data_IF_319328676774
#
_entry.id   IF_319328676774
#
_cell.length_a   1.000
_cell.length_b   1.000
_cell.length_c   1.000
_cell.angle_alpha   90.00
_cell.angle_beta   90.00
_cell.angle_gamma   90.00
#
_symmetry.space_group_name_H-M   'P 1'
#
loop_
_entity.id
_entity.type
_entity.pdbx_description
1 polymer ?
#
# COMPACT_ATOMS: atom_id res chain seq x y z
N UNK A 1 -9.37 3.92 30.45
CA UNK A 1 -10.21 4.84 29.16
C UNK A 1 -10.25 4.05 28.58
N UNK A 2 -11.36 3.72 27.53
CA UNK A 2 -11.57 2.83 26.45
C UNK A 2 -11.79 3.66 25.46
N UNK A 3 -11.72 4.72 25.45
CA UNK A 3 -12.27 5.71 24.32
C UNK A 3 -10.80 6.07 22.95
N UNK A 4 -9.50 5.60 23.22
CA UNK A 4 -8.64 5.47 22.25
C UNK A 4 -8.92 4.20 21.48
N UNK A 5 -8.63 2.73 22.79
CA UNK A 5 -8.59 1.80 21.68
C UNK A 5 -10.01 1.38 20.58
N UNK A 6 -11.07 2.00 21.03
CA UNK A 6 -12.21 1.45 20.00
C UNK A 6 -12.25 2.73 19.17
N UNK A 7 -11.17 3.59 19.29
CA UNK A 7 -11.09 4.47 17.70
C UNK A 7 -10.00 3.88 16.71
N UNK A 8 -9.41 3.51 17.66
CA UNK A 8 -8.44 2.59 16.93
C UNK A 8 -8.83 1.13 16.35
N UNK A 9 -9.20 0.92 16.57
CA UNK A 9 -10.61 -0.55 16.31
C UNK A 9 -11.39 0.06 14.71
N UNK A 10 -12.07 1.10 14.98
CA UNK A 10 -12.85 1.81 13.93
C UNK A 10 -12.13 2.21 12.87
N UNK A 11 -10.79 2.84 13.09
CA UNK A 11 -9.92 2.74 12.12
C UNK A 11 -9.39 2.08 11.35
N UNK A 12 -9.00 0.74 11.83
CA UNK A 12 -9.01 -1.02 11.14
C UNK A 12 -10.31 -1.03 10.34
N UNK A 13 -11.40 -1.23 11.19
CA UNK A 13 -12.14 -1.77 10.39
C UNK A 13 -13.00 -1.21 9.07
N UNK A 14 -12.43 0.50 9.37
CA UNK A 14 -13.24 1.07 7.76
C UNK A 14 -11.86 0.88 7.16
N UNK A 15 -10.48 0.79 7.23
CA UNK A 15 -9.92 0.90 6.29
C UNK A 15 -9.81 -0.81 5.49
N UNK A 16 -10.49 -1.97 6.40
CA UNK A 16 -10.30 -3.41 5.66
C UNK A 16 -11.37 -3.55 5.06
N UNK A 17 -12.56 -2.82 5.78
CA UNK A 17 -14.15 -2.78 4.64
C UNK A 17 -13.15 -2.29 3.56
N UNK A 18 -12.63 -0.57 3.54
CA UNK A 18 -12.18 0.29 2.15
C UNK A 18 -11.25 -0.76 1.15
N UNK A 19 -10.46 -1.32 1.49
CA UNK A 19 -9.58 -2.16 1.24
C UNK A 19 -10.40 -3.60 0.56
N UNK A 20 -11.11 -4.17 0.49
CA UNK A 20 -12.58 -5.11 0.51
C UNK A 20 -13.27 -4.67 -0.41
N UNK A 21 -13.79 -3.47 -0.82
CA UNK A 21 -14.42 -2.41 -1.56
C UNK A 21 -13.55 -2.41 -2.94
N UNK A 22 -12.56 -2.09 -2.50
CA UNK A 22 -10.99 -2.05 -3.71
C UNK A 22 -11.69 -3.43 -4.76
N UNK A 23 -11.38 -4.91 -3.62
CA UNK A 23 -11.13 -5.93 -4.10
C UNK A 23 -12.16 -6.20 -5.21
N UNK A 24 -13.24 -5.90 -4.67
CA UNK A 24 -14.80 -5.83 -4.98
C UNK A 24 -15.20 -4.94 -6.55
N UNK A 25 -13.87 -3.82 -6.94
CA UNK A 25 -14.51 -2.57 -7.91
C UNK A 25 -14.57 -1.82 -7.60
N UNK A 26 -15.09 -1.74 -6.14
CA UNK A 26 -16.17 -0.68 -5.69
C UNK A 26 -15.04 0.51 -5.27
N UNK A 27 -14.43 1.20 -6.33
CA UNK A 27 -13.57 2.14 -6.03
C UNK A 27 -14.56 3.55 -5.28
N UNK A 28 -16.06 3.94 -5.87
CA UNK A 28 -16.58 5.22 -5.26
C UNK A 28 -16.66 4.76 -3.96
N UNK A 29 -16.95 3.58 -3.25
CA UNK A 29 -17.52 3.55 -2.36
C UNK A 29 -16.14 3.25 -1.17
N UNK A 30 -15.26 2.65 -1.69
CA UNK A 30 -13.80 2.89 -1.18
C UNK A 30 -13.21 3.78 -0.83
N UNK A 31 -12.78 5.44 -1.56
CA UNK A 31 -13.00 6.23 -2.08
C UNK A 31 -13.90 7.45 -0.97
N UNK A 32 -15.54 6.86 -0.70
CA UNK A 32 -16.14 7.23 0.86
C UNK A 32 -15.40 6.88 2.27
N UNK A 33 -14.59 5.67 2.28
CA UNK A 33 -14.14 5.37 3.35
C UNK A 33 -13.10 5.84 4.21
N UNK A 34 -11.95 5.82 2.69
CA UNK A 34 -11.13 7.34 3.06
C UNK A 34 -10.87 8.23 3.54
N UNK A 35 -11.61 9.42 2.39
CA UNK A 35 -12.50 10.69 3.53
C UNK A 35 -13.24 9.98 4.77
N UNK A 36 -13.80 9.01 5.30
CA UNK A 36 -14.44 8.76 6.56
C UNK A 36 -13.11 8.70 8.01
N UNK A 37 -11.76 7.84 7.36
CA UNK A 37 -10.87 7.65 7.68
C UNK A 37 -10.27 9.38 7.93
N UNK A 38 -9.94 10.22 6.93
CA UNK A 38 -9.77 11.65 7.24
C UNK A 38 -10.96 12.18 8.11
N UNK A 39 -11.83 12.13 8.22
CA UNK A 39 -12.57 12.70 9.27
C UNK A 39 -12.30 12.09 10.28
N UNK A 40 -11.78 11.24 10.81
CA UNK A 40 -11.88 10.40 11.84
C UNK A 40 -10.42 11.26 13.06
N UNK A 41 -9.31 11.23 11.44
CA UNK A 41 -8.28 11.85 12.16
C UNK A 41 -7.99 12.99 12.67
N UNK A 42 -8.94 13.70 11.89
CA UNK A 42 -8.81 15.01 11.87
C UNK A 42 -9.21 15.35 13.71
N UNK A 43 -10.42 14.40 13.99
CA UNK A 43 -10.93 14.80 15.42
C UNK A 43 -10.14 14.19 16.54
N UNK A 44 -8.78 13.61 15.73
CA UNK A 44 -7.91 12.48 17.02
C UNK A 44 -6.61 13.38 17.07
N UNK A 45 -6.39 14.16 16.02
CA UNK A 45 -4.70 14.48 16.14
C UNK A 45 -3.76 13.55 15.97
N UNK A 46 -4.67 12.21 15.21
CA UNK A 46 -3.49 11.05 14.82
C UNK A 46 -3.47 11.01 13.94
N UNK A 47 -1.97 10.52 13.29
CA UNK A 47 -1.23 9.88 12.02
C UNK A 47 -1.82 9.15 11.45
N UNK A 48 -1.84 7.76 12.02
CA UNK A 48 -2.34 6.87 12.01
C UNK A 48 -3.57 6.98 10.68
N UNK A 49 -4.86 6.66 11.36
CA UNK A 49 -5.70 7.24 10.09
C UNK A 49 -5.04 8.21 9.24
N UNK A 50 -4.79 8.82 9.12
CA UNK A 50 -4.75 9.81 8.21
C UNK A 50 -3.74 8.87 6.93
N UNK A 51 -2.49 7.88 7.88
CA UNK A 51 -1.68 7.22 6.62
C UNK A 51 -3.02 5.90 6.13
N UNK A 52 -3.98 5.72 6.94
CA UNK A 52 -5.15 4.42 6.52
C UNK A 52 -6.00 4.81 5.16
N UNK A 53 -6.28 6.13 5.46
CA UNK A 53 -7.00 7.06 4.44
C UNK A 53 -6.15 7.16 3.08
N UNK A 54 -4.80 7.18 3.18
CA UNK A 54 -4.00 7.71 2.02
C UNK A 54 -3.76 6.36 1.49
N UNK A 55 -3.43 4.99 1.70
CA UNK A 55 -3.56 3.73 1.40
C UNK A 55 -4.82 3.62 0.60
N UNK A 56 -5.93 3.82 1.46
CA UNK A 56 -7.08 3.62 0.84
C UNK A 56 -7.62 4.10 -0.71
N UNK A 57 -7.10 5.51 -0.29
CA UNK A 57 -6.82 6.20 -1.39
C UNK A 57 -6.58 5.79 -2.86
N UNK A 58 -5.24 5.40 -2.46
CA UNK A 58 -3.89 5.05 -3.57
C UNK A 58 -4.71 3.87 -4.25
N UNK A 59 -5.22 2.42 -3.64
CA UNK A 59 -5.81 1.73 -3.84
C UNK A 59 -7.18 1.94 -4.85
N UNK A 60 -7.71 2.77 -4.32
CA UNK A 60 -9.08 3.28 -5.43
C UNK A 60 -8.56 3.96 -6.46
N UNK A 61 -7.59 4.74 -6.39
CA UNK A 61 -6.65 5.39 -7.42
C UNK A 61 -6.18 4.71 -8.09
N UNK A 62 -5.72 3.54 -8.46
CA UNK A 62 -5.09 2.34 -8.86
C UNK A 62 -6.24 1.80 -9.68
N UNK A 63 -7.25 1.50 -9.05
CA UNK A 63 -8.39 0.77 -10.30
C UNK A 63 -9.02 1.64 -11.09
N UNK A 64 -9.25 3.05 -10.50
CA UNK A 64 -9.70 3.73 -11.45
C UNK A 64 -8.29 4.07 -12.99
N UNK A 65 -7.32 3.71 -12.88
CA UNK A 65 -5.92 3.82 -13.63
C UNK A 65 -5.55 4.90 -13.71
N UNK A 66 -5.64 6.27 -12.19
CA UNK A 66 -4.83 7.10 -11.86
C UNK A 66 -3.53 7.29 -11.59
N UNK A 67 -2.93 6.85 -12.20
CA UNK A 67 -1.20 6.79 -11.89
C UNK A 67 -0.50 7.83 -11.48
N UNK A 68 -0.61 8.77 -11.76
CA UNK A 68 0.02 9.87 -11.36
C UNK A 68 -0.31 10.30 -9.64
N UNK A 69 -1.99 10.01 -9.82
CA UNK A 69 -2.53 10.43 -8.26
C UNK A 69 -2.12 9.42 -7.41
N UNK A 70 -1.96 8.23 -7.88
CA UNK A 70 -1.17 6.94 -6.96
C UNK A 70 0.04 7.47 -6.73
N UNK A 71 0.68 7.53 -7.79
CA UNK A 71 2.41 7.82 -7.45
C UNK A 71 2.49 8.73 -6.42
N UNK A 72 1.69 10.36 -6.26
CA UNK A 72 1.89 11.13 -5.27
C UNK A 72 1.22 10.92 -3.98
N UNK A 73 0.10 10.17 -4.07
CA UNK A 73 -0.24 9.34 -2.76
C UNK A 73 1.19 8.73 -2.57
N UNK A 74 1.42 7.52 -2.87
CA UNK A 74 2.52 6.80 -2.40
C UNK A 74 3.85 7.15 -1.68
N UNK A 75 4.39 8.68 -2.56
CA UNK A 75 5.56 9.86 -1.94
C UNK A 75 5.19 10.20 -0.83
N UNK A 76 3.71 10.73 -0.48
CA UNK A 76 3.35 10.64 0.65
C UNK A 76 3.14 9.95 1.43
N UNK A 77 3.26 8.65 1.42
CA UNK A 77 2.74 7.30 2.41
C UNK A 77 4.58 6.98 2.76
N UNK A 78 5.09 6.73 2.06
CA UNK A 78 6.57 6.97 1.91
C UNK A 78 7.24 7.70 2.67
N UNK A 79 6.84 9.45 2.88
CA UNK A 79 7.60 10.33 3.11
C UNK A 79 7.37 10.61 4.97
N UNK A 80 6.78 9.20 5.44
CA UNK A 80 6.34 8.57 6.40
C UNK A 80 6.41 7.44 7.14
N UNK A 81 7.53 7.08 6.08
CA UNK A 81 8.14 5.19 6.60
C UNK A 81 9.40 5.79 7.44
N UNK A 82 9.32 4.66 8.86
CA UNK A 82 9.81 4.57 9.54
C UNK A 82 10.91 3.07 9.28
N UNK A 83 12.03 2.96 8.83
CA UNK A 83 12.92 1.52 8.74
C UNK A 83 13.04 0.81 10.20
N UNK A 84 13.05 1.44 10.93
CA UNK A 84 13.18 1.01 12.54
C UNK A 84 12.24 0.20 12.79
N UNK A 85 10.78 0.56 12.15
CA UNK A 85 9.28 0.17 12.89
C UNK A 85 9.07 -1.02 11.50
N UNK A 86 9.27 -2.21 12.36
CA UNK A 86 9.10 -3.54 11.94
C UNK A 86 7.52 -3.43 11.27
N UNK A 87 6.80 -3.29 12.19
CA UNK A 87 5.62 -3.81 11.48
C UNK A 87 4.97 -2.49 10.23
N UNK A 88 6.05 -1.32 10.35
CA UNK A 88 5.48 -0.90 9.12
C UNK A 88 6.31 -1.17 7.75
N UNK A 89 7.40 -2.15 8.12
CA UNK A 89 8.03 -2.47 7.08
C UNK A 89 7.23 -3.59 6.56
N UNK A 90 6.63 -4.50 7.52
CA UNK A 90 6.31 -5.80 6.96
C UNK A 90 4.93 -5.10 6.63
N UNK A 91 3.50 -4.08 6.85
CA UNK A 91 2.33 -3.81 6.36
C UNK A 91 2.63 -2.79 4.81
N UNK A 92 3.73 -2.45 4.97
CA UNK A 92 4.41 -1.88 3.51
C UNK A 92 4.50 -3.41 2.18
N UNK A 93 5.09 -4.39 2.76
CA UNK A 93 5.54 -5.33 2.28
C UNK A 93 4.19 -6.36 2.01
N UNK A 94 2.87 -6.19 2.66
CA UNK A 94 1.83 -6.24 2.60
C UNK A 94 1.22 -5.36 1.61
N UNK A 95 0.94 -4.66 1.65
CA UNK A 95 -0.22 -3.56 1.04
C UNK A 95 0.44 -3.27 -0.37
N UNK A 96 1.53 -3.11 -0.51
CA UNK A 96 2.26 -2.60 -2.09
C UNK A 96 1.76 -3.95 -3.06
N UNK A 97 1.98 -5.14 -3.05
CA UNK A 97 1.15 -6.25 -3.81
C UNK A 97 0.12 -5.49 -4.12
N UNK A 98 -0.97 -5.65 -3.02
CA UNK A 98 -2.76 -5.31 -2.90
C UNK A 98 -2.62 -4.04 -3.88
N UNK A 99 -1.92 -3.31 -3.70
CA UNK A 99 -1.95 -1.70 -4.59
C UNK A 99 -1.60 -2.16 -6.18
N UNK A 100 -0.60 -2.90 -6.47
CA UNK A 100 -0.19 -3.46 -7.99
C UNK A 100 -1.15 -4.37 -8.78
N UNK A 101 -1.83 -5.49 -7.61
CA UNK A 101 -2.73 -6.23 -7.77
C UNK A 101 -4.14 -5.68 -8.66
N UNK A 102 -4.80 -4.27 -7.72
CA UNK A 102 -5.41 -3.32 -8.18
C UNK A 102 -4.88 -2.35 -9.69
N UNK A 103 -4.04 -2.40 -10.31
CA UNK A 103 -3.49 -2.12 -11.12
C UNK A 103 -2.78 -0.43 -11.41
N UNK A 104 -2.31 -0.49 -9.76
CA UNK A 104 -1.02 0.52 -9.81
C UNK A 104 0.33 0.00 -10.82
N UNK A 105 0.77 1.27 -11.04
CA UNK A 105 1.80 0.54 -12.45
C UNK A 105 3.62 -0.13 -11.66
N UNK A 106 3.76 -0.94 -11.44
CA UNK A 106 4.68 -1.31 -10.92
C UNK A 106 6.55 -0.94 -10.93
N UNK A 107 6.55 -0.09 -11.80
CA UNK A 107 7.73 0.23 -12.31
C UNK A 107 7.54 1.94 -11.80
N UNK A 108 6.78 2.63 -11.79
CA UNK A 108 6.37 3.91 -11.18
C UNK A 108 6.49 3.77 -9.66
N UNK A 109 5.94 2.49 -9.05
CA UNK A 109 6.23 2.65 -7.34
C UNK A 109 7.81 2.21 -7.24
N UNK A 110 8.37 1.48 -8.03
CA UNK A 110 9.87 0.98 -7.79
C UNK A 110 11.00 2.48 -8.04
N UNK A 111 10.55 3.50 -9.12
CA UNK A 111 11.07 4.44 -9.01
C UNK A 111 10.58 5.27 -8.07
N UNK A 112 9.06 5.54 -7.48
CA UNK A 112 9.08 6.39 -6.49
C UNK A 112 9.96 5.59 -5.14
N UNK A 113 10.36 4.25 -4.83
CA UNK A 113 11.07 3.77 -3.47
C UNK A 113 12.66 4.46 -4.05
N UNK A 114 12.58 4.39 -4.49
CA UNK A 114 14.69 4.82 -5.08
C UNK A 114 14.41 6.28 -4.80
N UNK A 115 13.54 6.99 -4.79
CA UNK A 115 13.97 8.19 -4.81
C UNK A 115 13.91 8.64 -3.08
N UNK A 116 13.79 7.09 -2.04
CA UNK A 116 14.20 7.65 -0.86
C UNK A 116 14.63 6.15 0.11
N UNK A 117 15.67 6.88 -0.14
CA UNK A 117 17.35 5.60 0.30
C UNK A 117 16.88 4.77 1.92
N UNK A 118 16.35 5.80 2.25
CA UNK A 118 16.20 4.73 4.13
C UNK A 118 15.46 4.09 3.71
N UNK A 119 14.29 4.19 3.23
CA UNK A 119 12.71 3.23 2.37
C UNK A 119 13.23 1.78 1.94
N UNK A 120 14.28 2.64 0.92
CA UNK A 120 14.48 1.59 -0.19
C UNK A 120 15.25 0.13 0.73
N UNK A 121 16.44 0.78 1.53
CA UNK A 121 17.22 -0.06 2.18
C UNK A 121 16.34 -0.89 2.79
N UNK A 122 15.33 -0.85 4.20
CA UNK A 122 14.57 -1.67 4.65
C UNK A 122 13.05 -2.51 3.95
N UNK A 123 13.23 -2.16 2.37
CA UNK A 123 12.09 -2.44 1.48
C UNK A 123 13.07 -3.11 -0.05
N UNK A 124 14.00 -3.35 0.51
CA UNK A 124 14.48 -3.41 -1.15
C UNK A 124 14.44 -4.83 -1.83
N UNK A 125 13.45 -5.80 -1.44
CA UNK A 125 12.90 -7.06 -1.56
C UNK A 125 11.82 -6.44 -2.45
N UNK A 126 11.03 -5.80 -1.79
CA UNK A 126 10.00 -5.22 -2.23
C UNK A 126 10.23 -4.00 -3.78
N UNK A 127 11.31 -3.28 -3.68
CA UNK A 127 11.57 -2.29 -4.84
C UNK A 127 12.19 -3.54 -5.81
N UNK A 128 12.75 -4.60 -5.62
CA UNK A 128 13.35 -5.16 -6.85
C UNK A 128 11.80 -6.74 -7.34
N UNK A 129 11.07 -7.18 -6.31
CA UNK A 129 9.68 -7.48 -6.83
C UNK A 129 9.51 -6.60 -8.05
N UNK A 130 8.94 -5.30 -7.37
CA UNK A 130 8.05 -4.11 -8.13
C UNK A 130 8.98 -4.04 -9.88
N UNK A 131 10.72 -3.70 -9.37
CA UNK A 131 11.01 -3.97 -10.80
C UNK A 131 11.16 -5.26 -11.82
N UNK A 132 10.88 -6.63 -10.86
CA UNK A 132 10.75 -7.47 -12.30
C UNK A 132 9.26 -8.06 -12.22
N UNK A 133 8.06 -7.42 -11.37
CA UNK A 133 7.05 -7.26 -11.75
C UNK A 133 6.93 -6.16 -13.32
N UNK A 134 7.77 -5.24 -13.05
CA UNK A 134 7.77 -3.88 -14.51
C UNK A 134 8.65 -5.29 -15.54
N UNK A 135 9.02 -6.02 -15.76
CA UNK A 135 9.70 -6.93 -16.62
C UNK A 135 11.18 -6.57 -17.01
N UNK A 136 11.58 -5.51 -15.73
CA UNK A 136 13.15 -5.31 -15.45
C UNK A 136 14.01 -6.26 -15.47
N UNK A 137 14.98 -6.28 -15.96
CA UNK A 137 16.28 -7.61 -15.32
C UNK A 137 17.24 -6.79 -14.62
N UNK A 138 16.64 -7.51 -13.29
CA UNK A 138 17.45 -7.23 -12.00
C UNK A 138 18.51 -8.09 -11.51
N UNK A 139 19.36 -7.79 -10.97
CA UNK A 139 21.03 -8.28 -10.35
C UNK A 139 20.34 -8.20 -8.62
N UNK A 140 20.60 -9.19 -8.32
CA UNK A 140 19.89 -9.22 -6.56
C UNK A 140 20.69 -10.54 -5.92
N UNK A 141 21.16 -10.61 -5.13
CA UNK A 141 21.37 -11.88 -3.80
C UNK A 141 20.38 -12.25 -3.90
N UNK A 142 20.69 -14.42 -4.14
CA UNK A 142 19.50 -14.55 -4.45
C UNK A 142 18.45 -15.04 -3.32
N UNK A 143 18.78 -14.98 -1.98
CA UNK A 143 17.63 -14.88 -0.75
C UNK A 143 17.02 -13.76 -1.20
N UNK A 144 17.62 -12.84 -1.26
CA UNK A 144 16.78 -11.35 -2.28
C UNK A 144 15.45 -11.63 -3.03
N UNK A 145 16.17 -12.53 -4.31
CA UNK A 145 15.12 -12.64 -5.61
C UNK A 145 14.31 -14.18 -5.00
N UNK A 146 14.46 -14.73 -4.10
CA UNK A 146 13.40 -15.63 -3.30
C UNK A 146 12.20 -14.82 -2.79
N UNK A 147 11.98 -13.57 -1.48
CA UNK A 147 12.00 -12.95 -1.41
C UNK A 147 10.73 -12.52 -2.23
N UNK A 148 11.78 -11.68 -2.98
CA UNK A 148 10.88 -11.01 -4.12
C UNK A 148 9.94 -12.09 -5.02
N UNK A 149 9.86 -13.20 -5.62
CA UNK A 149 8.80 -14.11 -5.95
C UNK A 149 8.12 -14.23 -5.37
N UNK A 150 8.26 -14.60 -3.77
CA UNK A 150 7.25 -14.35 -2.81
C UNK A 150 5.92 -12.90 -2.74
N UNK A 151 6.49 -12.25 -3.02
CA UNK A 151 6.24 -11.03 -3.18
C UNK A 151 5.35 -11.47 -4.22
N UNK A 152 6.02 -11.33 -5.49
CA UNK A 152 4.88 -11.45 -6.85
C UNK A 152 3.55 -12.58 -6.99
N UNK A 153 4.25 -13.65 -6.31
CA UNK A 153 3.25 -14.41 -6.08
C UNK A 153 1.79 -14.36 -5.38
N UNK A 154 1.86 -13.38 -4.27
CA UNK A 154 1.23 -12.69 -3.45
C UNK A 154 0.31 -11.81 -4.47
N UNK A 155 0.85 -11.01 -5.44
CA UNK A 155 0.52 -10.03 -6.30
C UNK A 155 -0.59 -11.09 -7.23
N UNK A 156 -0.15 -12.07 -8.12
CA UNK A 156 -0.69 -12.56 -8.98
C UNK A 156 -1.80 -13.75 -7.85
N UNK A 157 -2.03 -13.74 -6.55
CA UNK A 157 -2.89 -14.47 -5.78
C UNK A 157 -4.00 -13.06 -5.79
N UNK A 158 -3.75 -12.01 -5.01
CA UNK A 158 -4.37 -10.99 -5.34
C UNK A 158 -5.05 -10.40 -6.30
N UNK A 159 -4.45 -10.55 -7.57
CA UNK A 159 -5.04 -10.54 -8.97
C UNK A 159 -6.32 -11.71 -9.52
N UNK A 160 -6.02 -12.82 -8.65
CA UNK A 160 -6.48 -14.12 -8.68
C UNK A 160 -7.79 -13.99 -8.23
N UNK A 161 -7.89 -13.44 -6.88
CA UNK A 161 -9.27 -13.18 -6.25
C UNK A 161 -9.83 -11.89 -6.26
N UNK A 162 -9.66 -11.32 -6.84
CA UNK A 162 -10.03 -9.96 -7.57
C UNK A 162 -11.13 -10.64 -9.12
N UNK A 163 -10.57 -11.23 -9.82
CA UNK A 163 -11.34 -12.09 -11.21
C UNK A 163 -12.33 -12.96 -10.46
N UNK A 164 -12.64 -13.68 -9.50
CA UNK A 164 -13.42 -14.91 -8.92
C UNK A 164 -15.40 -13.86 -8.53
#
# INVERSE_FOLDING_TARGET
SALPELQDAVGMVTRNIAERLCMLGDAAAALQRAQALRTLASRQTATEPLLHADWVEAMARALLGETTRVEALFRGILSRFDGDDQQMVHDFQKTVPTLVALGADPGSLAGVLEEYPHALEALRPLAVALRLEAGDKVRAPSEMLEVAEDIRAEIDEQRGQRAR
#
